data_IF_250454639035
#
_entry.id   IF_250454639035
#
_cell.length_a   1.000
_cell.length_b   1.000
_cell.length_c   1.000
_cell.angle_alpha   90.00
_cell.angle_beta   90.00
_cell.angle_gamma   90.00
#
_symmetry.space_group_name_H-M   'P 1'
#
loop_
_entity.id
_entity.type
_entity.pdbx_description
1 polymer ?
#
# COMPACT_ATOMS: atom_id res chain seq x y z
N UNK A 1 0.46 19.97 -4.18
CA UNK A 1 0.63 18.52 -3.27
C UNK A 1 1.11 17.66 -4.04
N UNK A 2 1.94 16.87 -4.25
CA UNK A 2 2.45 15.75 -4.84
C UNK A 2 1.68 14.58 -5.18
N UNK A 3 0.95 14.13 -5.55
CA UNK A 3 0.37 13.08 -6.03
C UNK A 3 0.84 12.04 -5.37
N UNK A 4 2.15 11.46 -6.11
CA UNK A 4 2.42 10.43 -5.92
C UNK A 4 2.94 9.72 -4.45
N UNK A 5 3.66 11.53 -3.87
CA UNK A 5 4.66 11.53 -2.48
C UNK A 5 3.48 10.90 -1.37
N UNK A 6 2.09 11.28 -1.79
CA UNK A 6 0.94 11.33 -1.03
C UNK A 6 0.39 10.03 -0.77
N UNK A 7 0.10 9.71 -2.11
CA UNK A 7 -0.54 7.96 -2.45
C UNK A 7 0.75 6.84 -2.20
N UNK A 8 1.94 7.20 -2.22
CA UNK A 8 3.03 6.57 -1.62
C UNK A 8 3.48 6.40 0.05
N UNK A 9 2.84 7.01 0.75
CA UNK A 9 3.28 7.79 2.09
C UNK A 9 1.97 6.88 2.59
N UNK A 10 0.84 7.11 1.62
CA UNK A 10 -0.56 5.81 2.51
C UNK A 10 -0.27 4.62 2.39
N UNK A 11 -0.16 4.21 1.29
CA UNK A 11 -0.09 2.70 0.55
C UNK A 11 1.14 2.16 1.66
N UNK A 12 2.39 3.32 1.87
CA UNK A 12 3.25 2.20 2.62
C UNK A 12 2.62 2.30 4.28
N UNK A 13 1.87 3.10 5.06
CA UNK A 13 1.82 3.38 6.11
C UNK A 13 0.56 1.95 6.38
N UNK A 14 -0.27 2.07 5.15
CA UNK A 14 -1.07 0.90 5.17
C UNK A 14 -0.45 -0.61 5.17
N UNK A 15 0.11 -1.04 4.56
CA UNK A 15 1.22 -2.10 4.10
C UNK A 15 1.75 -2.33 5.61
N UNK A 16 2.46 -1.50 5.73
CA UNK A 16 3.25 -0.85 7.43
C UNK A 16 2.13 -1.79 8.69
N UNK A 17 0.93 -0.82 8.54
CA UNK A 17 -0.15 -1.64 9.36
C UNK A 17 -0.13 -2.75 10.02
N UNK A 18 -1.22 -2.73 8.44
CA UNK A 18 -1.07 -4.55 8.12
C UNK A 18 -0.48 -5.47 8.30
N UNK A 19 0.77 -5.25 8.33
CA UNK A 19 2.09 -6.28 8.48
C UNK A 19 2.14 -6.54 9.96
N UNK A 20 2.45 -5.37 10.56
CA UNK A 20 1.92 -5.16 11.75
C UNK A 20 0.69 -5.64 12.81
N UNK A 21 -0.50 -5.50 12.24
CA UNK A 21 -1.56 -6.64 12.75
C UNK A 21 -1.75 -8.03 12.57
N UNK A 22 -0.98 -8.17 11.13
CA UNK A 22 -1.13 -9.46 10.64
C UNK A 22 -0.48 -10.63 11.71
N UNK A 23 1.08 -9.84 12.45
CA UNK A 23 2.02 -10.71 12.93
C UNK A 23 1.78 -10.95 14.57
N UNK A 24 1.53 -12.33 14.71
CA UNK A 24 1.43 -13.24 15.95
C UNK A 24 0.12 -12.99 16.52
N UNK A 25 -1.06 -12.48 15.92
CA UNK A 25 -2.76 -12.49 16.47
C UNK A 25 -3.49 -13.38 15.36
N UNK A 26 -4.36 -13.69 16.65
CA UNK A 26 -5.74 -14.63 16.36
C UNK A 26 -6.46 -13.95 15.48
N UNK A 27 -6.87 -14.43 14.06
CA UNK A 27 -7.69 -13.17 13.32
C UNK A 27 -9.05 -13.56 13.49
N UNK A 28 -9.70 -12.63 14.67
CA UNK A 28 -10.76 -12.47 15.16
C UNK A 28 -12.10 -12.19 13.65
N UNK A 29 -13.49 -12.43 13.73
CA UNK A 29 -14.15 -12.02 12.86
C UNK A 29 -14.02 -10.72 12.11
N UNK A 30 -13.82 -9.85 13.44
CA UNK A 30 -14.10 -8.59 12.99
C UNK A 30 -12.34 -7.89 12.62
N UNK A 31 -11.25 -8.69 12.84
CA UNK A 31 -10.24 -8.23 12.18
C UNK A 31 -10.35 -8.66 10.67
N UNK A 32 -10.83 -9.84 10.44
CA UNK A 32 -10.98 -10.40 8.55
C UNK A 32 -11.81 -9.25 8.02
N UNK A 33 -13.05 -8.72 8.43
CA UNK A 33 -13.75 -8.10 7.57
C UNK A 33 -12.94 -6.08 7.44
N UNK A 34 -12.10 -6.22 8.79
CA UNK A 34 -11.52 -4.56 8.88
C UNK A 34 -10.06 -4.76 7.65
N UNK A 35 -9.36 -5.96 7.55
CA UNK A 35 -8.27 -6.33 7.01
C UNK A 35 -8.73 -6.05 5.16
N UNK A 36 -10.06 -6.82 5.22
CA UNK A 36 -10.57 -6.83 3.68
C UNK A 36 -10.46 -5.60 2.82
N UNK A 37 -11.35 -4.65 3.97
CA UNK A 37 -11.82 -3.12 3.69
C UNK A 37 -10.41 -2.29 3.12
N UNK A 38 -9.52 -2.25 4.02
CA UNK A 38 -8.33 -1.78 4.29
C UNK A 38 -7.26 -2.12 3.13
N UNK A 39 -7.64 -3.72 2.67
CA UNK A 39 -6.93 -4.08 1.46
C UNK A 39 -7.41 -3.17 0.13
N UNK A 40 -8.94 -3.64 0.18
CA UNK A 40 -9.33 -2.85 -1.02
C UNK A 40 -9.01 -1.26 -1.67
N UNK A 41 -9.18 -0.50 -0.22
CA UNK A 41 -8.53 1.27 -0.29
C UNK A 41 -7.22 1.06 -0.76
N UNK A 42 -6.33 -0.02 -0.27
CA UNK A 42 -4.73 0.43 -0.46
C UNK A 42 -5.10 0.20 -2.30
N UNK A 43 -5.59 -1.01 -3.00
CA UNK A 43 -5.86 -1.29 -4.00
C UNK A 43 -5.94 -0.08 -4.98
N UNK A 44 -7.15 0.96 -4.16
CA UNK A 44 -7.59 1.57 -4.93
C UNK A 44 -6.64 3.25 -5.08
N UNK A 45 -6.13 2.89 -4.12
CA UNK A 45 -4.93 3.59 -3.80
C UNK A 45 -3.33 3.43 -5.15
N UNK A 46 -3.45 2.76 -5.07
CA UNK A 46 -2.57 2.17 -6.04
C UNK A 46 -2.95 2.14 -7.79
N UNK A 47 -4.01 1.93 -7.67
CA UNK A 47 -4.68 2.03 -9.00
C UNK A 47 -4.43 3.66 -9.37
N UNK A 48 -5.05 4.34 -8.54
CA UNK A 48 -4.60 5.82 -8.88
C UNK A 48 -3.83 6.32 -9.00
N UNK A 49 -2.57 5.45 -8.77
CA UNK A 49 -0.58 6.13 -8.68
C UNK A 49 -0.88 5.45 -10.73
N UNK A 50 -1.53 4.43 -10.71
CA UNK A 50 -1.80 3.80 -12.24
C UNK A 50 -1.99 4.67 -13.49
N UNK A 51 -2.85 5.79 -12.83
CA UNK A 51 -4.10 6.47 -13.60
C UNK A 51 -4.11 7.92 -13.28
N UNK A 52 -3.93 8.35 -15.12
CA UNK A 52 -3.44 10.25 -15.24
C UNK A 52 -5.10 10.70 -14.48
N UNK A 53 -6.18 9.84 -14.09
CA UNK A 53 -6.79 10.88 -13.48
C UNK A 53 -7.14 10.97 -12.37
N UNK A 54 -7.50 12.46 -12.40
CA UNK A 54 -7.12 12.76 -10.80
C UNK A 54 -8.80 13.06 -10.28
N UNK A 55 -9.62 12.91 -10.47
CA UNK A 55 -11.34 12.40 -10.09
C UNK A 55 -11.23 11.00 -9.16
N UNK A 56 -10.23 10.23 -9.61
CA UNK A 56 -10.10 8.76 -8.72
C UNK A 56 -9.36 9.38 -7.73
N UNK A 57 -8.39 10.22 -7.45
CA UNK A 57 -7.66 10.46 -6.28
C UNK A 57 -8.82 10.97 -4.89
N UNK A 58 -9.60 11.98 -5.21
CA UNK A 58 -10.43 12.58 -4.01
C UNK A 58 -11.06 11.19 -3.69
N UNK A 59 -11.64 10.45 -4.55
CA UNK A 59 -12.66 9.07 -4.28
C UNK A 59 -11.97 8.19 -3.61
N UNK A 60 -10.78 7.83 -3.93
CA UNK A 60 -9.81 6.90 -3.00
C UNK A 60 -9.55 7.59 -1.19
N UNK A 61 -9.51 8.63 -1.37
CA UNK A 61 -8.90 9.11 -0.74
C UNK A 61 -10.09 9.48 0.86
N UNK A 62 -11.36 9.45 0.10
CA UNK A 62 -12.41 9.69 0.41
C UNK A 62 -12.82 8.47 1.49
N UNK A 63 -12.91 7.30 0.38
CA UNK A 63 -12.79 5.92 1.05
C UNK A 63 -11.97 5.68 2.18
N UNK A 64 -10.59 6.08 2.22
CA UNK A 64 -9.58 5.76 3.51
C UNK A 64 -10.21 6.83 4.65
N UNK A 65 -10.62 8.01 4.86
CA UNK A 65 -11.14 8.84 5.39
C UNK A 65 -12.07 8.54 6.10
N UNK A 66 -12.92 7.75 4.96
CA UNK A 66 -14.22 7.04 6.12
C UNK A 66 -13.97 5.68 7.01
N UNK A 67 -13.08 4.67 6.41
CA UNK A 67 -12.22 4.07 6.99
C UNK A 67 -11.67 3.98 7.77
N UNK A 68 -10.72 5.38 8.12
CA UNK A 68 -10.38 5.46 9.81
C UNK A 68 -11.08 6.14 10.30
N UNK A 69 -12.36 7.15 9.91
CA UNK A 69 -13.09 6.97 11.12
C UNK A 69 -14.33 6.16 11.87
N UNK A 70 -14.43 5.26 11.05
CA UNK A 70 -15.24 4.20 11.01
C UNK A 70 -14.62 3.13 11.88
N UNK A 71 -13.25 3.29 11.45
CA UNK A 71 -12.64 1.49 12.43
C UNK A 71 -11.25 2.35 13.23
N UNK A 72 -11.35 2.87 14.46
CA UNK A 72 -10.26 3.24 15.07
C UNK A 72 -8.86 2.53 15.16
N UNK A 73 -9.05 1.22 14.73
CA UNK A 73 -8.13 0.26 14.31
C UNK A 73 -7.22 0.63 13.77
N UNK A 74 -7.45 1.30 12.23
CA UNK A 74 -7.12 1.39 11.17
C UNK A 74 -6.59 2.96 11.40
N UNK A 75 -7.58 3.67 11.79
CA UNK A 75 -7.54 5.33 11.98
C UNK A 75 -6.13 5.83 12.80
N UNK A 76 -5.73 5.20 13.92
CA UNK A 76 -4.57 5.29 14.57
C UNK A 76 -3.33 5.29 13.79
N UNK A 77 -3.17 5.08 12.87
CA UNK A 77 -1.61 4.73 11.74
C UNK A 77 -1.85 5.84 10.97
N UNK A 78 -3.19 6.37 10.51
CA UNK A 78 -3.37 7.40 9.57
C UNK A 78 -3.42 8.81 10.20
N UNK A 79 -2.38 9.61 10.47
CA UNK A 79 -2.28 10.81 11.02
C UNK A 79 -2.77 11.95 9.94
N UNK A 80 -4.10 12.11 9.18
CA UNK A 80 -3.92 12.76 7.90
C UNK A 80 -4.28 14.07 8.71
N UNK A 81 -3.49 15.25 8.10
CA UNK A 81 -3.52 16.80 9.33
C UNK A 81 -4.25 17.68 7.87
N UNK A 82 -4.58 17.16 6.89
CA UNK A 82 -5.37 18.45 5.79
C UNK A 82 -6.53 18.36 5.22
N UNK A 83 -7.42 18.93 5.14
CA UNK A 83 -8.36 18.38 4.04
C UNK A 83 -7.93 18.59 2.74
N UNK A 84 -8.34 17.10 2.65
CA UNK A 84 -8.36 16.39 1.17
C UNK A 84 -9.16 17.56 -0.19
N UNK A 85 -10.40 17.91 0.22
CA UNK A 85 -11.15 18.76 -0.04
C UNK A 85 -10.50 20.00 -0.98
N UNK A 86 -9.61 20.79 -0.30
CA UNK A 86 -8.99 21.84 -0.49
C UNK A 86 -7.05 21.54 -0.93
N UNK A 87 -7.29 20.34 -1.26
CA UNK A 87 -5.56 20.07 -1.87
C UNK A 87 -6.09 20.41 -3.55
N UNK A 88 -4.90 21.40 -4.43
CA UNK A 88 -4.58 20.75 -5.36
C UNK A 88 -3.03 19.98 -5.52
N UNK A 89 -3.57 19.02 -6.87
CA UNK A 89 -3.11 17.88 -6.66
C UNK A 89 -2.37 18.45 -7.99
N UNK A 90 -0.85 17.68 -8.07
CA UNK A 90 0.16 17.77 -9.37
C UNK A 90 0.29 16.27 -9.55
N UNK A 91 0.83 16.01 -10.48
CA UNK A 91 1.44 14.98 -11.55
C UNK A 91 2.52 15.10 -11.36
N UNK A 92 3.83 15.89 -11.13
CA UNK A 92 5.01 15.78 -11.65
C UNK A 92 5.61 14.26 -10.68
N UNK A 93 6.51 13.44 -11.40
CA UNK A 93 7.17 12.49 -10.49
C UNK A 93 7.63 11.29 -11.18
N UNK A 94 8.61 10.50 -10.41
CA UNK A 94 9.23 9.43 -11.62
C UNK A 94 7.97 8.63 -11.72
N UNK A 95 7.37 7.65 -12.83
CA UNK A 95 6.91 6.56 -13.32
C UNK A 95 7.27 5.05 -13.03
N UNK A 96 7.45 5.01 -11.96
CA UNK A 96 7.74 3.69 -11.38
C UNK A 96 6.65 2.80 -11.78
N UNK A 97 6.31 2.38 -13.30
CA UNK A 97 5.15 1.51 -13.58
C UNK A 97 5.40 -0.16 -13.10
N UNK A 98 6.68 -0.17 -13.33
CA UNK A 98 6.83 -1.62 -12.91
C UNK A 98 6.70 -2.03 -11.19
N UNK A 99 7.02 -1.15 -10.37
CA UNK A 99 6.34 -1.25 -9.37
C UNK A 99 4.64 -1.08 -8.83
N UNK A 100 4.08 -0.29 -9.44
CA UNK A 100 2.88 0.18 -9.45
C UNK A 100 2.11 -1.13 -9.79
N UNK A 101 2.70 -1.84 -11.13
CA UNK A 101 2.16 -3.46 -11.34
C UNK A 101 2.25 -4.30 -10.64
N UNK A 102 3.64 -4.46 -9.93
CA UNK A 102 4.01 -5.66 -9.14
C UNK A 102 3.36 -5.09 -7.73
N UNK A 103 2.99 -4.00 -7.33
CA UNK A 103 2.29 -3.98 -6.33
C UNK A 103 0.52 -4.55 -6.32
N UNK A 104 0.21 -3.51 -7.46
CA UNK A 104 -0.88 -4.25 -7.96
C UNK A 104 -1.01 -5.48 -7.70
N UNK A 105 -0.44 -6.12 -8.85
CA UNK A 105 -0.75 -7.47 -8.42
C UNK A 105 -0.65 -8.69 -7.29
N UNK A 106 0.38 -7.76 -6.03
CA UNK A 106 0.65 -8.47 -4.88
C UNK A 106 -0.67 -8.12 -3.68
N UNK A 107 -1.42 -6.87 -4.20
CA UNK A 107 -2.29 -6.48 -3.33
C UNK A 107 -3.93 -7.31 -3.87
N UNK A 108 -4.07 -7.47 -5.00
CA UNK A 108 -4.79 -8.36 -5.45
C UNK A 108 -4.74 -9.60 -4.68
N UNK A 109 -3.94 -10.62 -5.12
CA UNK A 109 -3.22 -11.85 -4.50
C UNK A 109 -3.74 -11.38 -3.10
N UNK A 110 -3.21 -10.73 -2.01
CA UNK A 110 -3.52 -10.40 -0.80
C UNK A 110 -4.65 -10.23 -0.79
N UNK A 111 -5.76 -9.50 -1.61
CA UNK A 111 -7.13 -9.42 -1.44
C UNK A 111 -7.93 -11.10 -1.12
N UNK A 112 -7.38 -11.71 -2.44
CA UNK A 112 -7.91 -13.08 -3.06
C UNK A 112 -7.61 -13.95 -1.41
N UNK A 113 -6.16 -13.97 -0.96
CA UNK A 113 -6.47 -15.03 -0.31
C UNK A 113 -6.91 -14.38 1.66
N UNK A 114 -7.19 -12.91 1.72
CA UNK A 114 -7.70 -12.55 3.18
C UNK A 114 -9.34 -12.78 2.96
N UNK A 115 -10.07 -13.36 1.48
CA UNK A 115 -11.39 -13.02 0.86
C UNK A 115 -11.78 -14.79 1.13
N UNK A 116 -10.70 -15.40 1.61
CA UNK A 116 -10.95 -17.16 1.88
C UNK A 116 -11.65 -16.95 3.29
N UNK A 117 -12.44 -18.48 3.20
CA UNK A 117 -13.49 -18.85 4.40
C UNK A 117 -11.90 -19.36 5.21
N UNK A 118 -10.91 -20.05 4.70
CA UNK A 118 -9.77 -20.58 5.74
C UNK A 118 -8.39 -19.71 4.75
N UNK A 119 -7.82 -18.79 5.91
CA UNK A 119 -6.98 -17.62 5.30
C UNK A 119 -5.83 -18.08 5.95
N UNK A 120 -5.01 -18.80 4.43
CA UNK A 120 -3.53 -18.97 4.86
C UNK A 120 -2.98 -17.44 5.38
N UNK A 121 -2.85 -16.87 6.81
CA UNK A 121 -1.88 -16.07 7.40
C UNK A 121 -0.95 -15.98 7.06
N UNK A 122 0.15 -17.16 6.68
CA UNK A 122 1.85 -17.34 6.06
C UNK A 122 1.98 -16.63 4.99
N UNK A 123 0.71 -16.67 4.10
CA UNK A 123 0.54 -16.38 2.68
C UNK A 123 0.67 -14.96 3.02
N UNK A 124 -0.23 -14.21 4.02
CA UNK A 124 -0.87 -12.92 3.41
C UNK A 124 0.45 -12.01 4.65
N UNK A 125 1.15 -12.79 5.30
CA UNK A 125 1.93 -12.05 5.84
C UNK A 125 3.66 -12.02 4.83
N UNK A 126 3.85 -13.38 4.59
CA UNK A 126 4.97 -13.07 2.78
C UNK A 126 4.61 -12.07 2.40
N UNK A 127 2.97 -11.95 1.68
CA UNK A 127 2.55 -10.73 0.64
C UNK A 127 2.69 -9.41 1.10
N UNK A 128 2.75 -9.38 2.32
CA UNK A 128 2.76 -7.96 3.02
C UNK A 128 4.37 -7.88 3.42
N UNK A 129 5.20 -8.50 3.81
CA UNK A 129 6.63 -8.49 3.87
C UNK A 129 7.44 -8.17 2.80
N UNK A 130 6.65 -9.16 1.40
CA UNK A 130 7.44 -8.39 0.06
C UNK A 130 6.92 -7.26 -0.45
N UNK A 131 5.14 -6.55 0.47
CA UNK A 131 5.04 -5.40 -0.38
C UNK A 131 5.69 -4.02 0.39
N UNK A 132 6.05 -4.31 1.50
CA UNK A 132 6.49 -3.40 2.57
C UNK A 132 7.48 -1.88 1.64
N UNK A 133 8.31 -2.13 1.24
CA UNK A 133 9.14 -0.92 0.31
C UNK A 133 8.79 -0.53 -0.67
N UNK A 134 7.88 -1.12 -1.32
CA UNK A 134 7.62 -1.69 -2.95
C UNK A 134 7.39 0.68 -2.65
N UNK A 135 5.93 0.75 -1.63
CA UNK A 135 5.73 2.07 -2.09
C UNK A 135 7.17 2.95 -1.46
N UNK A 136 8.12 2.92 -1.06
CA UNK A 136 8.66 3.91 -0.30
C UNK A 136 9.74 4.58 -1.74
N UNK A 137 9.36 4.10 -3.19
CA UNK A 137 10.49 4.59 -4.71
C UNK A 137 9.47 6.12 -4.45
N UNK A 138 8.19 6.20 -3.83
CA UNK A 138 7.79 7.55 -4.27
C UNK A 138 7.76 8.14 -2.97
N UNK A 139 8.09 7.96 -1.61
CA UNK A 139 8.88 9.17 -0.65
C UNK A 139 9.74 10.10 -0.95
N UNK A 140 9.82 10.98 -0.46
CA UNK A 140 10.65 12.00 -0.33
C UNK A 140 10.36 12.28 1.07
N UNK A 141 12.05 13.07 1.42
CA UNK A 141 12.40 13.34 2.39
C UNK A 141 11.65 15.20 3.09
N UNK A 142 10.98 15.62 3.64
CA UNK A 142 10.48 17.10 4.10
C UNK A 142 9.51 17.19 2.61
N UNK A 143 8.84 16.46 1.89
CA UNK A 143 7.89 16.45 1.17
C UNK A 143 6.58 16.69 1.97
N UNK A 144 6.11 17.58 1.45
CA UNK A 144 3.97 17.72 1.94
C UNK A 144 3.23 16.53 2.17
N UNK A 145 3.28 15.94 2.79
CA UNK A 145 2.16 14.71 2.55
C UNK A 145 0.79 15.03 3.98
N UNK A 146 -0.02 14.20 3.60
CA UNK A 146 -1.06 14.38 4.58
C UNK A 146 -0.70 13.47 5.83
N UNK A 147 0.07 12.55 6.11
CA UNK A 147 0.63 12.20 7.50
C UNK A 147 1.68 12.52 8.00
N UNK A 148 2.29 13.33 7.33
CA UNK A 148 3.97 13.61 7.33
C UNK A 148 4.89 12.75 8.27
N UNK A 149 4.82 11.71 8.02
CA UNK A 149 5.40 10.56 7.85
C UNK A 149 7.08 10.93 8.18
N UNK A 150 7.09 11.55 7.17
CA UNK A 150 9.03 12.25 6.83
C UNK A 150 9.81 10.91 6.73
N UNK A 151 9.71 9.67 5.93
CA UNK A 151 10.76 9.28 5.94
C UNK A 151 11.30 9.25 4.29
N UNK A 152 13.04 8.62 4.10
CA UNK A 152 13.50 8.53 3.29
C UNK A 152 13.11 7.77 2.12
N UNK A 153 13.04 8.39 0.85
CA UNK A 153 12.87 7.58 -0.65
C UNK A 153 13.96 6.36 -0.47
N UNK A 154 13.57 5.95 -0.94
CA UNK A 154 14.57 4.36 -1.92
C UNK A 154 14.80 4.36 -3.13
N UNK A 155 15.61 3.60 -4.00
CA UNK A 155 15.69 3.47 -5.39
C UNK A 155 14.86 1.95 -5.85
N UNK A 156 14.16 2.75 -6.77
CA UNK A 156 13.52 1.69 -7.35
C UNK A 156 14.17 0.04 -7.28
N UNK A 157 15.74 -0.31 -7.85
CA UNK A 157 16.25 -1.38 -7.09
C UNK A 157 16.37 -1.51 -5.36
N UNK A 158 16.39 -1.05 -4.53
CA UNK A 158 16.67 -1.42 -3.27
C UNK A 158 15.21 -1.95 -2.67
N UNK A 159 13.85 -1.07 -3.49
CA UNK A 159 12.86 -1.59 -3.69
C UNK A 159 12.65 -2.96 -3.76
N UNK A 160 12.76 -3.31 -4.75
CA UNK A 160 12.81 -4.65 -6.15
C UNK A 160 13.76 -5.77 -5.43
N UNK A 161 14.80 -5.09 -4.89
CA UNK A 161 15.62 -6.26 -4.23
C UNK A 161 14.90 -7.09 -2.60
N UNK A 162 14.52 -5.49 -1.53
CA UNK A 162 14.00 -6.00 -0.43
C UNK A 162 12.57 -6.91 -0.98
N UNK A 163 12.01 -6.66 -1.76
CA UNK A 163 10.74 -7.16 -2.13
C UNK A 163 10.84 -9.14 -2.33
N UNK A 164 11.67 -8.94 -3.25
CA UNK A 164 12.24 -10.75 -3.33
C UNK A 164 13.09 -11.23 -3.05
N UNK A 165 14.01 -10.75 -1.56
CA UNK A 165 14.17 -11.46 -0.81
C UNK A 165 13.59 -11.59 0.01
N UNK A 166 12.12 -11.28 0.14
CA UNK A 166 11.22 -11.48 1.27
C UNK A 166 9.97 -12.15 0.87
N UNK A 167 10.42 -12.81 -0.48
CA UNK A 167 9.31 -13.74 -1.53
C UNK A 167 9.95 -15.28 -1.03
N UNK A 168 8.87 -16.35 -0.63
CA UNK A 168 8.64 -17.59 -0.84
C UNK A 168 9.46 -17.92 -2.52
N UNK A 169 9.84 -19.34 -2.76
CA UNK A 169 10.00 -19.73 -3.83
C UNK A 169 8.45 -19.89 -5.34
N UNK A 170 7.63 -19.69 -4.71
CA UNK A 170 6.31 -19.56 -4.88
C UNK A 170 6.22 -18.42 -5.45
N UNK A 171 6.14 -17.03 -4.91
CA UNK A 171 6.21 -16.30 -5.13
C UNK A 171 7.22 -15.70 -6.15
N UNK A 172 8.25 -15.68 -6.21
CA UNK A 172 9.29 -15.19 -6.97
C UNK A 172 8.85 -15.85 -8.19
N UNK A 173 8.57 -17.20 -8.39
CA UNK A 173 7.95 -17.55 -9.63
C UNK A 173 6.90 -16.69 -10.54
N UNK A 174 6.05 -16.42 -9.33
CA UNK A 174 4.57 -16.02 -9.77
C UNK A 174 4.75 -14.60 -10.24
N UNK A 175 5.85 -14.49 -9.93
CA UNK A 175 6.09 -12.14 -10.04
C UNK A 175 7.18 -12.31 -10.73
N UNK A 176 8.13 -13.39 -11.26
CA UNK A 176 8.85 -13.57 -11.94
C UNK A 176 8.98 -12.53 -13.24
N UNK A 177 8.06 -11.96 -13.96
CA UNK A 177 7.84 -11.25 -14.74
C UNK A 177 7.98 -9.58 -14.49
N UNK A 178 8.29 -9.37 -13.21
CA UNK A 178 8.80 -8.18 -12.54
C UNK A 178 10.01 -7.85 -12.49
N UNK A 179 10.76 -8.99 -12.19
CA UNK A 179 12.24 -9.20 -11.85
C UNK A 179 12.92 -9.82 -13.07
N UNK A 180 13.39 -9.36 -14.11
CA UNK A 180 14.24 -9.53 -15.22
C UNK A 180 15.56 -10.35 -14.64
N UNK A 181 15.90 -9.17 -13.97
CA UNK A 181 17.74 -9.17 -13.60
C UNK A 181 17.45 -10.08 -12.58
N UNK A 182 16.67 -10.39 -11.71
CA UNK A 182 17.06 -11.24 -10.57
C UNK A 182 16.99 -13.12 -10.41
#
# INVERSE_FOLDING_TARGET
MNTQDVLGELLYIGIVAEKGRCYGRLWNIKYRYIIRKHIEVLIDLNDVLLSDNYVNINNALHKLTFLCEKYSEIGKFYNISLNIDAIQWDSQGNNYINVCQLMKKMLEDLQYEVSKIVINNNEVYSLLCSLHNLPRVFLGKDKKTLCKLNQHSITEEEALTYAYDNMNKGERIKYSIFFPDF
#
